data_IF_608074244584
#
_entry.id   IF_608074244584
#
_cell.length_a   1.000
_cell.length_b   1.000
_cell.length_c   1.000
_cell.angle_alpha   90.00
_cell.angle_beta   90.00
_cell.angle_gamma   90.00
#
_symmetry.space_group_name_H-M   'P 1'
#
loop_
_entity.id
_entity.type
_entity.pdbx_description
1 polymer ?
#
# COMPACT_ATOMS: atom_id res chain seq x y z
N UNK A 1 -31.40 -25.57 -17.04
CA UNK A 1 -31.50 -24.59 -15.76
C UNK A 1 -31.59 -24.91 -14.57
N UNK A 2 -31.49 -26.11 -14.03
CA UNK A 2 -30.53 -26.15 -12.54
C UNK A 2 -29.49 -25.97 -11.79
N UNK A 3 -28.44 -26.42 -12.46
CA UNK A 3 -27.09 -26.48 -12.52
C UNK A 3 -27.08 -24.87 -12.27
N UNK A 4 -27.23 -23.88 -13.24
CA UNK A 4 -26.86 -22.80 -12.61
C UNK A 4 -27.35 -21.85 -11.12
N UNK A 5 -28.47 -21.84 -10.64
CA UNK A 5 -28.95 -21.64 -9.90
C UNK A 5 -28.72 -22.50 -8.96
N UNK A 6 -28.15 -23.48 -8.74
CA UNK A 6 -27.30 -23.95 -7.51
C UNK A 6 -26.26 -23.64 -7.12
N UNK A 7 -25.52 -23.15 -8.50
CA UNK A 7 -23.67 -22.87 -8.42
C UNK A 7 -24.28 -21.44 -7.92
N UNK A 8 -24.96 -20.55 -8.20
CA UNK A 8 -25.07 -19.21 -7.55
C UNK A 8 -25.29 -19.21 -6.12
N UNK A 9 -26.56 -20.22 -5.77
CA UNK A 9 -26.33 -20.03 -4.11
C UNK A 9 -25.60 -20.63 -3.30
N UNK A 10 -24.67 -21.73 -3.87
CA UNK A 10 -23.62 -22.00 -3.17
C UNK A 10 -22.47 -21.20 -3.48
N UNK A 11 -22.39 -20.34 -4.30
CA UNK A 11 -21.12 -19.20 -4.14
C UNK A 11 -21.55 -17.70 -3.61
N UNK A 12 -22.96 -17.97 -2.90
CA UNK A 12 -23.38 -16.77 -2.11
C UNK A 12 -23.05 -17.63 -0.68
N UNK A 13 -23.41 -18.68 -0.22
CA UNK A 13 -23.03 -19.13 0.92
C UNK A 13 -21.48 -19.13 1.19
N UNK A 14 -20.64 -19.76 0.31
CA UNK A 14 -19.52 -19.26 0.50
C UNK A 14 -18.97 -17.78 1.15
N UNK A 15 -19.61 -17.14 0.01
CA UNK A 15 -19.39 -15.57 -0.17
C UNK A 15 -19.86 -15.14 1.67
N UNK A 16 -20.77 -15.31 1.86
CA UNK A 16 -20.89 -15.15 3.60
C UNK A 16 -20.34 -16.09 4.22
N UNK A 17 -20.10 -17.24 4.04
CA UNK A 17 -19.58 -17.76 5.16
C UNK A 17 -17.77 -17.51 5.72
N UNK A 18 -17.23 -16.72 4.01
CA UNK A 18 -16.21 -16.40 4.36
C UNK A 18 -16.16 -14.44 4.49
N UNK A 19 -17.35 -14.24 4.96
CA UNK A 19 -17.12 -12.63 4.99
C UNK A 19 -16.75 -11.97 4.24
N UNK A 20 -16.69 -12.69 2.79
CA UNK A 20 -16.16 -11.75 1.33
C UNK A 20 -16.75 -10.30 1.34
N UNK A 21 -18.05 -9.98 1.95
CA UNK A 21 -18.89 -9.24 1.32
C UNK A 21 -18.23 -7.96 2.20
N UNK A 22 -17.19 -8.37 3.36
CA UNK A 22 -17.08 -7.28 4.23
C UNK A 22 -15.86 -7.14 3.61
N UNK A 23 -15.08 -8.24 3.59
CA UNK A 23 -14.13 -7.62 2.59
C UNK A 23 -14.01 -6.74 1.48
N UNK A 24 -14.83 -7.00 0.67
CA UNK A 24 -15.70 -6.07 -0.84
C UNK A 24 -15.41 -4.95 0.07
N UNK A 25 -16.16 -4.45 0.98
CA UNK A 25 -16.46 -3.19 1.32
C UNK A 25 -15.38 -2.39 2.10
N UNK A 26 -14.50 -3.22 3.13
CA UNK A 26 -13.47 -3.01 3.47
C UNK A 26 -11.69 -2.48 2.67
N UNK A 27 -12.19 -3.26 0.94
CA UNK A 27 -11.42 -2.96 0.04
C UNK A 27 -12.17 -1.63 -0.75
N UNK A 28 -13.02 -1.72 -0.95
CA UNK A 28 -13.82 -0.82 -1.73
C UNK A 28 -13.57 1.22 -0.51
N UNK A 29 -13.85 0.71 0.57
CA UNK A 29 -13.29 1.86 1.16
C UNK A 29 -11.65 2.52 1.33
N UNK A 30 -10.92 1.28 1.29
CA UNK A 30 -9.68 2.13 1.41
C UNK A 30 -8.97 1.87 -0.45
N UNK A 31 -9.85 1.95 -1.37
CA UNK A 31 -10.22 2.14 -3.05
C UNK A 31 -10.53 3.61 -3.08
N UNK A 32 -11.38 4.26 -2.31
CA UNK A 32 -11.71 5.65 -2.23
C UNK A 32 -10.90 6.23 -1.24
N UNK A 33 -10.49 6.32 -0.42
CA UNK A 33 -9.15 7.38 0.11
C UNK A 33 -7.69 7.22 -0.56
N UNK A 34 -7.44 6.13 -1.47
CA UNK A 34 -6.46 6.25 -2.33
C UNK A 34 -6.42 6.54 -3.43
N UNK A 35 -7.26 8.13 -3.47
CA UNK A 35 -7.19 8.33 -4.98
C UNK A 35 -6.04 8.86 -5.32
N UNK A 36 -5.54 8.41 -6.32
CA UNK A 36 -4.37 8.28 -7.30
C UNK A 36 -3.34 9.38 -6.87
N UNK A 37 -2.93 9.19 -5.57
CA UNK A 37 -1.44 9.79 -5.91
C UNK A 37 -0.75 8.85 -6.41
N UNK A 38 -0.15 8.74 -7.70
CA UNK A 38 0.77 8.43 -8.40
C UNK A 38 2.28 8.47 -8.45
N UNK A 39 2.49 9.32 -7.42
CA UNK A 39 3.90 8.96 -7.00
C UNK A 39 4.12 7.84 -6.31
N UNK A 40 5.43 7.44 -6.83
CA UNK A 40 6.67 6.65 -6.54
C UNK A 40 6.31 6.53 -4.87
N UNK A 41 6.55 5.43 -4.60
CA UNK A 41 6.86 5.30 -2.76
C UNK A 41 8.01 4.27 -2.78
N UNK A 42 8.88 5.23 -1.80
CA UNK A 42 10.16 5.07 -1.21
C UNK A 42 10.02 4.34 0.19
N UNK A 43 10.68 3.24 1.08
CA UNK A 43 10.86 2.53 2.04
C UNK A 43 12.29 3.79 2.45
N UNK A 44 12.20 4.28 3.42
CA UNK A 44 12.90 4.49 4.59
C UNK A 44 13.25 4.26 5.45
N UNK A 45 14.67 3.80 5.75
CA UNK A 45 14.83 2.74 7.04
C UNK A 45 15.73 3.69 7.86
N UNK A 46 15.30 3.83 9.22
CA UNK A 46 16.57 4.48 10.16
C UNK A 46 17.82 3.56 10.13
N UNK A 47 18.97 4.53 10.12
CA UNK A 47 20.18 3.66 10.94
C UNK A 47 20.86 4.09 11.84
N UNK A 48 22.18 3.40 11.83
CA UNK A 48 22.58 4.21 13.16
C UNK A 48 23.67 5.54 13.14
N UNK A 49 23.71 5.74 11.66
CA UNK A 49 24.25 6.70 11.35
C UNK A 49 23.13 7.88 10.52
N UNK A 50 22.17 7.82 10.64
CA UNK A 50 21.14 8.84 9.55
C UNK A 50 20.12 7.61 9.32
N UNK A 51 19.95 8.01 7.83
CA UNK A 51 18.37 7.27 7.17
C UNK A 51 19.28 6.75 5.89
N UNK A 52 18.50 5.53 5.02
CA UNK A 52 18.88 5.25 4.23
C UNK A 52 17.21 5.03 3.32
N UNK A 53 17.32 5.03 1.62
CA UNK A 53 16.36 4.14 1.19
C UNK A 53 17.13 3.67 -0.04
N UNK A 54 16.53 2.64 -0.67
CA UNK A 54 16.56 2.41 -2.16
C UNK A 54 15.42 3.17 -3.16
N UNK A 55 16.21 3.62 -4.33
CA UNK A 55 14.81 4.26 -4.58
C UNK A 55 15.73 3.69 -6.24
N UNK A 56 15.19 3.13 -7.18
CA UNK A 56 15.21 3.36 -8.64
C UNK A 56 16.43 2.10 -8.69
N UNK A 57 16.56 0.82 -7.87
CA UNK A 57 17.20 0.49 -7.44
C UNK A 57 19.04 0.81 -7.11
N UNK A 58 19.56 2.13 -6.72
CA UNK A 58 20.04 2.82 -6.64
C UNK A 58 19.86 3.08 -4.51
N UNK A 59 21.40 2.60 -3.76
CA UNK A 59 21.04 3.44 -2.51
C UNK A 59 21.47 4.75 -2.54
N UNK A 60 20.57 5.14 -2.00
CA UNK A 60 20.44 6.77 -1.40
C UNK A 60 20.32 6.91 0.48
N UNK A 61 21.18 7.92 0.78
CA UNK A 61 21.90 7.81 2.18
C UNK A 61 21.45 8.91 2.32
N UNK A 62 20.97 9.75 3.78
CA UNK A 62 20.75 10.72 4.20
C UNK A 62 21.07 11.19 5.48
N UNK A 63 22.06 11.99 6.15
CA UNK A 63 22.16 12.42 7.19
C UNK A 63 20.78 12.78 8.46
N UNK A 64 20.22 12.95 8.02
CA UNK A 64 19.27 14.03 9.14
C UNK A 64 17.77 13.61 8.12
N UNK A 65 16.38 13.53 8.96
CA UNK A 65 15.71 13.24 8.31
C UNK A 65 14.69 14.64 7.51
N UNK A 66 15.44 15.90 8.19
CA UNK A 66 15.36 16.97 6.74
C UNK A 66 15.43 16.70 5.32
N UNK A 67 16.80 16.02 5.32
CA UNK A 67 17.57 15.28 4.09
C UNK A 67 16.56 14.30 3.09
N UNK A 68 16.06 13.79 3.42
CA UNK A 68 14.61 12.76 3.96
C UNK A 68 13.40 13.59 3.19
N UNK A 69 13.33 14.69 3.57
CA UNK A 69 12.23 15.46 3.40
C UNK A 69 12.35 16.05 2.59
N UNK A 70 12.96 17.32 2.35
CA UNK A 70 13.75 17.76 1.10
C UNK A 70 13.87 16.82 -0.16
N UNK A 71 14.45 16.14 -0.28
CA UNK A 71 14.81 14.78 -1.55
C UNK A 71 13.85 14.34 -1.91
N UNK A 72 12.41 13.50 -1.19
CA UNK A 72 11.44 13.04 -1.30
C UNK A 72 10.45 13.80 -2.10
N UNK A 73 10.53 15.79 -1.77
CA UNK A 73 10.00 16.52 -2.24
C UNK A 73 10.67 17.00 -4.01
N UNK A 74 11.55 16.75 -3.52
CA UNK A 74 12.61 17.11 -4.99
C UNK A 74 12.33 15.81 -5.96
N UNK A 75 12.27 14.62 -5.46
CA UNK A 75 12.19 13.48 -6.72
C UNK A 75 10.60 12.74 -7.07
N UNK A 76 9.52 13.66 -6.38
CA UNK A 76 8.02 13.64 -6.48
C UNK A 76 7.84 11.94 -5.69
N UNK A 77 8.46 11.73 -5.06
CA UNK A 77 8.28 10.85 -3.90
C UNK A 77 7.28 10.50 -2.75
N UNK A 78 6.75 9.92 -2.41
CA UNK A 78 5.97 9.39 -1.25
C UNK A 78 6.94 8.54 -0.06
N UNK A 79 7.13 8.79 1.06
CA UNK A 79 8.24 8.13 2.04
C UNK A 79 7.46 7.42 3.07
N UNK A 80 7.43 6.08 3.33
CA UNK A 80 6.97 5.23 4.12
C UNK A 80 8.10 5.33 5.04
N UNK A 81 8.33 5.40 6.58
CA UNK A 81 9.00 4.79 7.36
C UNK A 81 9.25 3.79 7.96
N UNK A 82 10.35 2.87 8.14
CA UNK A 82 9.96 1.65 8.90
C UNK A 82 10.93 2.12 10.07
N UNK A 83 10.38 1.60 11.09
CA UNK A 83 11.52 1.50 12.62
C UNK A 83 11.30 2.95 13.60
N UNK A 84 10.37 3.35 13.54
CA UNK A 84 9.64 4.13 14.25
C UNK A 84 9.24 4.06 15.81
#
# INVERSE_FOLDING_TARGET
>A
MKLSVELAVLRRRLAVALHLDEWKEVLAGNLEDEASDDREWVIVYRTANGYCCLYRGKPVEFNELSDVQSWSAEMDVRTYFMGL
#
